data_IF_755350169987
#
_entry.id   IF_755350169987
#
_cell.length_a   1.000
_cell.length_b   1.000
_cell.length_c   1.000
_cell.angle_alpha   90.00
_cell.angle_beta   90.00
_cell.angle_gamma   90.00
#
_symmetry.space_group_name_H-M   'P 1'
#
loop_
_entity.id
_entity.type
_entity.pdbx_description
1 polymer ?
#
# COMPACT_ATOMS: atom_id res chain seq x y z
N UNK A 1 23.21 -13.19 0.21
CA UNK A 1 22.87 -13.60 1.70
C UNK A 1 22.47 -12.02 1.86
N UNK A 2 21.16 -11.80 2.33
CA UNK A 2 20.99 -10.40 2.84
C UNK A 2 21.48 -10.48 4.33
N UNK A 3 21.70 -9.17 5.16
CA UNK A 3 22.74 -9.17 6.54
C UNK A 3 21.59 -9.62 7.59
N UNK A 4 21.63 -9.80 8.43
CA UNK A 4 20.47 -10.21 9.70
C UNK A 4 19.93 -9.02 10.11
N UNK A 5 20.59 -7.71 10.05
CA UNK A 5 19.47 -6.23 11.02
C UNK A 5 18.46 -6.00 9.46
N UNK A 6 18.43 -6.65 8.17
CA UNK A 6 17.39 -6.35 7.04
C UNK A 6 16.21 -7.14 7.05
N UNK A 7 16.42 -8.38 8.25
CA UNK A 7 15.26 -9.09 7.84
C UNK A 7 14.22 -9.58 9.09
N UNK A 8 14.87 -8.68 10.15
CA UNK A 8 14.40 -8.13 11.38
C UNK A 8 13.45 -6.41 10.63
N UNK A 9 13.79 -5.76 9.88
CA UNK A 9 13.13 -4.65 9.67
C UNK A 9 12.19 -4.88 8.44
N UNK A 10 12.27 -5.53 7.75
CA UNK A 10 11.15 -6.00 6.34
C UNK A 10 10.38 -6.89 7.49
N UNK A 11 10.05 -7.67 8.19
CA UNK A 11 8.95 -8.21 9.36
C UNK A 11 8.39 -7.65 9.67
N UNK A 12 9.34 -6.52 10.89
CA UNK A 12 8.67 -5.61 11.63
C UNK A 12 8.05 -4.83 10.43
N UNK A 13 8.09 -4.02 9.40
CA UNK A 13 7.62 -3.25 8.67
C UNK A 13 6.33 -3.91 7.77
N UNK A 14 6.29 -5.10 7.29
CA UNK A 14 5.34 -6.14 6.85
C UNK A 14 4.13 -6.23 8.00
N UNK A 15 4.28 -6.37 9.34
CA UNK A 15 3.67 -6.56 10.29
C UNK A 15 2.98 -4.93 10.38
N UNK A 16 3.63 -3.66 10.58
CA UNK A 16 2.94 -2.75 11.20
C UNK A 16 2.10 -2.31 9.52
N UNK A 17 2.58 -2.67 8.58
CA UNK A 17 1.90 -2.08 6.93
C UNK A 17 0.38 -3.24 7.25
N UNK A 18 0.27 -4.82 7.57
CA UNK A 18 -0.86 -5.71 7.40
C UNK A 18 -1.48 -5.65 8.95
N UNK A 19 -1.12 -4.85 10.02
CA UNK A 19 -2.25 -4.93 11.05
C UNK A 19 -2.39 -3.49 11.32
N UNK A 20 -1.94 -2.57 10.10
CA UNK A 20 -2.15 -1.12 10.42
C UNK A 20 -3.90 -1.21 10.49
N UNK A 21 -4.96 -0.39 12.08
CA UNK A 21 -6.12 -0.44 11.25
C UNK A 21 -6.27 0.87 10.59
N UNK A 22 -5.68 1.06 9.88
CA UNK A 22 -6.06 2.51 9.01
C UNK A 22 -5.53 1.94 7.37
N UNK A 23 -6.34 2.33 6.53
CA UNK A 23 -6.00 2.58 5.29
C UNK A 23 -4.34 2.64 4.82
N UNK A 24 -3.27 1.85 4.08
CA UNK A 24 -1.87 2.20 3.86
C UNK A 24 -1.65 1.83 2.90
N UNK A 25 -1.27 2.53 1.57
CA UNK A 25 -0.72 2.11 0.51
C UNK A 25 0.85 2.48 0.36
N UNK A 26 1.19 2.02 -0.54
CA UNK A 26 2.37 2.45 -1.51
C UNK A 26 2.54 2.76 -2.66
N UNK A 27 3.43 4.42 -3.23
CA UNK A 27 2.94 4.60 -4.38
C UNK A 27 4.52 4.62 -5.02
N UNK A 28 4.59 4.22 -6.58
CA UNK A 28 6.20 4.30 -7.02
C UNK A 28 5.84 4.90 -8.26
N UNK A 29 6.54 5.81 -8.42
CA UNK A 29 6.27 6.47 -9.70
C UNK A 29 4.85 6.78 -10.02
N UNK A 30 4.25 6.91 -9.26
CA UNK A 30 2.81 7.38 -9.38
C UNK A 30 1.29 6.31 -9.29
N UNK A 31 2.45 5.16 -9.42
CA UNK A 31 1.23 4.19 -9.49
C UNK A 31 1.63 3.00 -7.89
N UNK A 32 0.61 2.69 -7.69
CA UNK A 32 0.50 1.65 -6.54
C UNK A 32 1.01 0.75 -6.68
N UNK A 33 1.82 0.25 -5.52
CA UNK A 33 2.92 -0.75 -5.56
C UNK A 33 2.14 -1.95 -4.51
N UNK A 34 1.49 -1.51 -3.47
CA UNK A 34 1.14 -2.11 -2.92
C UNK A 34 0.14 -1.67 -1.54
N UNK A 35 -1.17 -2.09 -1.12
CA UNK A 35 -2.10 -1.75 -0.21
C UNK A 35 -2.14 -3.04 0.30
N UNK A 36 -2.70 -1.96 2.21
CA UNK A 36 -3.13 -3.21 3.19
C UNK A 36 -4.65 -3.37 3.01
N UNK A 37 -5.11 -4.26 3.47
CA UNK A 37 -6.29 -5.36 4.06
C UNK A 37 -7.68 -3.72 3.86
N UNK A 38 -6.76 -2.66 4.71
CA UNK A 38 -8.08 -1.90 5.27
C UNK A 38 -7.92 -0.53 3.76
N UNK A 39 -7.26 -0.73 3.47
CA UNK A 39 -7.27 0.02 2.14
C UNK A 39 -7.83 -0.28 0.92
N UNK A 40 -7.76 -1.79 1.17
CA UNK A 40 -9.50 -2.33 0.36
C UNK A 40 -10.49 -2.17 0.88
N UNK A 41 -10.45 -2.58 1.60
CA UNK A 41 -11.77 -1.83 2.61
C UNK A 41 -12.81 -0.98 2.31
N UNK A 42 -11.74 -0.04 3.00
CA UNK A 42 -11.89 1.27 2.97
C UNK A 42 -12.49 2.23 1.13
N UNK A 43 -11.68 1.73 0.47
CA UNK A 43 -11.51 2.27 -0.85
C UNK A 43 -12.76 1.29 -1.68
N UNK A 44 -12.98 -0.03 -1.20
CA UNK A 44 -14.06 -0.83 -1.95
C UNK A 44 -13.07 -1.52 -2.97
N UNK A 45 -11.78 -1.29 -3.64
CA UNK A 45 -10.94 -1.96 -4.68
C UNK A 45 -10.09 -3.18 -3.78
N UNK A 46 -10.32 -4.32 -4.53
CA UNK A 46 -9.48 -5.29 -4.21
C UNK A 46 -8.03 -4.92 -4.57
N UNK A 47 -6.95 -5.20 -4.04
CA UNK A 47 -5.72 -4.81 -4.74
C UNK A 47 -5.17 -5.48 -5.77
N UNK A 48 -5.71 -6.55 -6.65
CA UNK A 48 -5.49 -7.12 -7.78
C UNK A 48 -5.87 -6.20 -8.99
N UNK A 49 -7.24 -4.85 -8.33
CA UNK A 49 -7.29 -3.70 -9.35
C UNK A 49 -6.43 -2.60 -8.91
N UNK A 50 -5.71 -2.47 -7.95
CA UNK A 50 -5.06 -1.12 -7.85
C UNK A 50 -3.86 -0.89 -8.06
N UNK A 51 -3.15 -2.31 -7.85
CA UNK A 51 -1.67 -1.97 -8.49
C UNK A 51 -1.48 -2.09 -9.74
N UNK A 52 -0.35 -1.16 -10.01
CA UNK A 52 -0.39 -0.40 -11.18
C UNK A 52 -1.08 0.53 -11.91
N UNK A 53 -2.33 0.93 -11.09
CA UNK A 53 -3.40 1.91 -11.39
C UNK A 53 -2.53 3.20 -10.94
N UNK A 54 -2.70 4.05 -11.70
CA UNK A 54 -2.35 5.92 -11.31
C UNK A 54 -3.42 6.02 -9.93
N UNK A 55 -2.37 6.90 -8.68
CA UNK A 55 -2.96 7.12 -7.65
C UNK A 55 -3.81 8.27 -7.09
N UNK A 56 -3.63 9.27 -8.44
CA UNK A 56 -4.61 10.14 -8.91
C UNK A 56 -5.87 9.49 -8.86
N UNK A 57 -5.81 8.33 -9.39
CA UNK A 57 -7.71 8.27 -10.26
C UNK A 57 -8.39 7.66 -8.86
N UNK A 58 -8.14 7.49 -8.04
CA UNK A 58 -8.80 7.60 -6.66
C UNK A 58 -9.23 8.67 -5.65
N UNK A 59 -8.52 10.02 -6.32
CA UNK A 59 -8.55 11.17 -6.10
C UNK A 59 -9.88 11.90 -6.49
N UNK A 60 -10.19 12.76 -6.12
CA UNK A 60 -11.75 13.69 -6.82
C UNK A 60 -10.84 14.04 -7.64
N UNK A 61 -11.26 14.72 -9.00
CA UNK A 61 -10.35 15.45 -9.93
C UNK A 61 -10.27 17.03 -9.43
N UNK A 62 -10.94 17.68 -8.59
CA UNK A 62 -10.75 18.97 -8.01
C UNK A 62 -9.56 18.87 -7.09
N UNK A 63 -9.62 17.30 -6.40
CA UNK A 63 -8.26 17.57 -5.04
C UNK A 63 -7.01 16.93 -5.79
N UNK A 64 -6.50 17.12 -6.99
CA UNK A 64 -5.44 16.17 -8.01
C UNK A 64 -4.62 16.85 -7.64
#
# INVERSE_FOLDING_TARGET
MLSPSKIHSDEFLSAVFNSSPIGLYIVRKGLFVSVNEQFQKLTGYPESELIGRPSFDLIFPEDR
#
